data_IF_438796972225
#
_entry.id   IF_438796972225
#
_cell.length_a   1.000
_cell.length_b   1.000
_cell.length_c   1.000
_cell.angle_alpha   90.00
_cell.angle_beta   90.00
_cell.angle_gamma   90.00
#
_symmetry.space_group_name_H-M   'P 1'
#
loop_
_entity.id
_entity.type
_entity.pdbx_description
1 polymer ?
#
# COMPACT_ATOMS: atom_id res chain seq x y z
N UNK A 1 -21.50 2.02 10.85
CA UNK A 1 -21.59 2.15 12.11
C UNK A 1 -21.46 0.83 13.42
N UNK A 2 -22.00 0.11 12.80
CA UNK A 2 -22.16 -1.68 13.37
C UNK A 2 -20.86 -1.82 13.02
N UNK A 3 -20.22 -2.58 12.06
CA UNK A 3 -18.97 -2.77 12.06
C UNK A 3 -18.30 -2.37 12.69
N UNK A 4 -17.51 -1.69 13.16
CA UNK A 4 -16.93 -0.48 13.40
C UNK A 4 -16.79 -0.27 14.70
N UNK A 5 -18.30 -0.51 15.70
CA UNK A 5 -18.07 -0.82 17.08
C UNK A 5 -17.72 -2.30 17.30
N UNK A 6 -18.14 -3.36 16.10
CA UNK A 6 -17.47 -4.86 16.24
C UNK A 6 -16.31 -4.70 16.29
N UNK A 7 -15.52 -4.01 15.54
CA UNK A 7 -13.99 -4.27 15.45
C UNK A 7 -13.47 -3.83 17.01
N UNK A 8 -13.83 -2.42 16.76
CA UNK A 8 -13.51 -1.78 18.24
C UNK A 8 -13.85 -3.02 19.63
N UNK A 9 -14.99 -3.64 20.06
CA UNK A 9 -14.61 -4.64 20.37
C UNK A 9 -14.16 -5.61 20.44
N UNK A 10 -13.73 -6.58 19.55
CA UNK A 10 -13.17 -7.33 19.24
C UNK A 10 -11.32 -6.99 19.39
N UNK A 11 -11.30 -5.45 19.52
CA UNK A 11 -9.45 -5.38 19.35
C UNK A 11 -9.42 -5.06 21.15
N UNK A 12 -10.64 -4.79 21.65
CA UNK A 12 -10.47 -4.43 23.20
C UNK A 12 -10.93 -5.66 24.54
N UNK A 13 -11.17 -6.88 23.66
CA UNK A 13 -10.90 -8.24 24.17
C UNK A 13 -10.29 -9.34 23.78
N UNK A 14 -9.94 -9.38 22.58
CA UNK A 14 -8.96 -9.84 22.08
C UNK A 14 -7.56 -10.22 23.80
N UNK A 15 -7.61 -11.61 23.49
CA UNK A 15 -6.82 -11.75 24.59
C UNK A 15 -5.97 -12.05 24.33
N UNK A 16 -4.93 -12.58 23.06
CA UNK A 16 -3.53 -11.90 22.27
C UNK A 16 -3.61 -10.89 21.85
N UNK A 17 -2.72 -10.31 22.78
CA UNK A 17 -2.34 -8.62 22.31
C UNK A 17 -1.32 -8.90 21.42
N UNK A 18 -1.59 -9.20 20.18
CA UNK A 18 -1.22 -9.15 19.12
C UNK A 18 -0.38 -7.64 18.52
N UNK A 19 -0.94 -6.44 18.80
CA UNK A 19 -0.47 -5.52 18.30
C UNK A 19 0.17 -4.71 19.19
N UNK A 20 1.23 -5.34 19.82
CA UNK A 20 2.25 -4.76 21.11
C UNK A 20 3.54 -4.77 19.95
N UNK A 21 4.21 -3.54 20.10
CA UNK A 21 5.13 -3.13 19.51
C UNK A 21 6.30 -4.51 19.46
N UNK A 22 6.87 -5.36 20.36
CA UNK A 22 7.81 -6.16 20.21
C UNK A 22 6.92 -7.12 19.53
N UNK A 23 5.57 -7.69 19.43
CA UNK A 23 5.23 -8.67 18.37
C UNK A 23 5.44 -8.53 17.08
N UNK A 24 5.41 -7.40 16.96
CA UNK A 24 5.14 -6.89 15.36
C UNK A 24 6.51 -6.54 14.99
N UNK A 25 7.51 -5.74 16.11
CA UNK A 25 9.07 -5.91 15.57
C UNK A 25 9.75 -7.70 15.52
N UNK A 26 9.35 -8.18 15.97
CA UNK A 26 9.69 -9.67 16.06
C UNK A 26 9.16 -10.25 14.86
N UNK A 27 7.82 -9.94 14.28
CA UNK A 27 7.27 -10.39 13.56
C UNK A 27 8.02 -9.51 11.94
N UNK A 28 8.07 -8.66 11.84
CA UNK A 28 8.84 -8.26 10.90
C UNK A 28 10.35 -8.22 10.49
N UNK A 29 11.00 -7.96 11.64
CA UNK A 29 12.19 -8.75 12.03
C UNK A 29 12.42 -10.25 12.07
N UNK A 30 11.93 -10.80 11.29
CA UNK A 30 11.99 -11.89 11.68
C UNK A 30 12.80 -13.10 10.76
N UNK A 31 13.01 -12.57 9.49
CA UNK A 31 13.81 -12.54 8.76
C UNK A 31 15.48 -11.79 8.53
N UNK A 32 15.82 -10.93 9.59
CA UNK A 32 17.09 -10.20 9.83
C UNK A 32 17.14 -9.62 8.67
N UNK A 33 16.47 -8.64 7.69
CA UNK A 33 16.21 -8.07 6.77
C UNK A 33 15.46 -6.71 7.16
N UNK A 34 15.74 -5.98 6.63
CA UNK A 34 15.28 -4.41 6.59
C UNK A 34 13.74 -4.45 6.03
N UNK A 35 12.87 -4.11 6.54
CA UNK A 35 11.93 -4.46 6.49
C UNK A 35 10.89 -3.41 5.48
N UNK A 36 9.99 -3.76 4.54
CA UNK A 36 9.81 -2.83 3.30
C UNK A 36 8.15 -2.79 3.64
N UNK A 37 7.73 -1.53 4.25
CA UNK A 37 6.25 -1.22 4.20
C UNK A 37 5.56 -0.73 2.63
N UNK A 38 4.71 -1.47 1.92
CA UNK A 38 3.94 -1.01 0.71
C UNK A 38 2.60 -0.45 1.17
N UNK A 39 2.57 0.91 0.72
CA UNK A 39 1.51 1.73 1.18
C UNK A 39 0.51 2.49 -0.05
N UNK A 40 -1.06 2.24 -0.17
CA UNK A 40 -1.90 2.89 -1.08
C UNK A 40 -2.51 4.12 -0.55
N UNK A 41 -1.72 5.11 -1.05
CA UNK A 41 -1.73 6.85 -0.86
C UNK A 41 -1.51 6.68 0.67
N UNK A 42 -0.24 6.17 1.59
CA UNK A 42 -0.45 5.94 3.18
C UNK A 42 0.04 7.15 3.91
N UNK A 43 -0.52 8.40 4.05
CA UNK A 43 -0.11 9.16 5.09
C UNK A 43 -1.15 8.85 6.33
N UNK A 44 -1.54 8.42 6.60
CA UNK A 44 -2.46 7.71 7.68
C UNK A 44 -1.67 6.10 8.42
N UNK A 45 -1.19 5.96 7.38
CA UNK A 45 -0.19 4.20 7.70
C UNK A 45 1.22 4.51 8.04
N UNK A 46 1.77 5.85 7.51
CA UNK A 46 2.73 6.01 8.08
C UNK A 46 2.81 6.83 9.57
N UNK A 47 1.55 7.05 9.88
CA UNK A 47 1.76 7.52 11.26
C UNK A 47 1.27 6.84 12.13
N UNK A 48 1.05 5.98 11.72
CA UNK A 48 0.70 4.60 12.63
C UNK A 48 2.34 4.09 12.64
N UNK A 49 2.38 3.65 11.81
CA UNK A 49 3.53 2.50 11.50
C UNK A 49 4.83 4.01 12.34
N UNK A 50 4.92 5.19 12.98
CA UNK A 50 5.73 5.79 12.98
C UNK A 50 5.14 5.62 14.67
N UNK A 51 3.98 5.32 15.14
CA UNK A 51 4.03 4.93 16.88
C UNK A 51 4.48 3.97 17.12
N UNK A 52 4.62 3.28 16.09
CA UNK A 52 4.83 1.75 16.67
C UNK A 52 6.47 1.59 16.94
N UNK A 53 7.49 2.58 15.99
CA UNK A 53 8.70 2.77 16.75
C UNK A 53 9.57 1.83 15.74
N UNK A 54 8.82 1.41 14.57
CA UNK A 54 9.78 0.51 14.16
C UNK A 54 11.18 1.13 12.41
N UNK A 55 12.21 0.34 12.81
CA UNK A 55 12.99 0.61 11.68
C UNK A 55 12.50 -0.05 10.16
N UNK A 56 12.24 1.00 9.62
CA UNK A 56 11.51 0.23 7.94
C UNK A 56 11.83 1.32 6.87
N UNK A 57 11.45 0.80 5.79
CA UNK A 57 11.73 1.33 4.38
C UNK A 57 10.11 1.24 3.89
N UNK A 58 9.45 2.53 3.86
CA UNK A 58 8.27 2.68 3.41
C UNK A 58 8.01 3.34 1.96
N UNK A 59 7.26 2.20 1.54
CA UNK A 59 7.42 2.69 -0.03
C UNK A 59 5.56 3.08 -0.54
N UNK A 60 5.63 4.23 -1.28
CA UNK A 60 3.92 4.75 -1.21
C UNK A 60 3.78 4.45 -3.02
N UNK A 61 2.49 3.89 -2.87
CA UNK A 61 1.82 3.70 -4.45
C UNK A 61 0.92 5.29 -4.20
N UNK A 62 0.89 5.38 -5.39
CA UNK A 62 -0.36 6.55 -5.67
C UNK A 62 -0.58 6.66 -7.24
N UNK A 63 -1.97 6.82 -7.40
CA UNK A 63 -1.82 7.54 -9.10
C UNK A 63 -3.13 8.85 -9.30
N UNK A 64 -2.24 9.31 -9.97
CA UNK A 64 -2.21 10.97 -10.32
C UNK A 64 -2.37 11.17 -11.61
N UNK A 65 -3.91 12.21 -12.08
CA UNK A 65 -3.89 12.58 -13.67
C UNK A 65 -2.98 13.89 -13.44
N UNK A 66 -1.79 13.55 -14.33
CA UNK A 66 -0.67 14.50 -14.15
C UNK A 66 -1.37 16.21 -15.58
N UNK A 67 -2.03 15.42 -16.43
CA UNK A 67 -2.81 16.30 -17.31
C UNK A 67 -3.73 16.98 -17.57
N UNK A 68 -4.48 16.77 -16.69
CA UNK A 68 -6.01 17.10 -16.42
C UNK A 68 -7.14 16.72 -17.63
N UNK A 69 -6.45 15.49 -18.15
CA UNK A 69 -7.14 14.60 -19.30
C UNK A 69 -7.69 13.68 -19.45
N UNK A 70 -8.13 12.98 -18.29
CA UNK A 70 -8.28 11.60 -17.70
C UNK A 70 -7.43 10.52 -17.86
N UNK A 71 -5.85 10.82 -18.22
CA UNK A 71 -4.80 9.88 -18.00
C UNK A 71 -4.09 9.54 -16.81
N UNK A 72 -4.45 8.18 -16.01
CA UNK A 72 -4.26 8.41 -15.43
C UNK A 72 -2.54 7.46 -15.11
N UNK A 73 -1.69 8.71 -14.54
CA UNK A 73 -0.50 7.49 -14.16
C UNK A 73 0.21 6.58 -12.84
N UNK A 74 0.65 5.73 -12.51
CA UNK A 74 1.01 5.48 -11.22
C UNK A 74 2.60 5.31 -10.90
N UNK A 75 2.55 5.91 -9.37
CA UNK A 75 3.93 6.11 -9.13
C UNK A 75 4.00 5.36 -7.65
N UNK A 76 5.56 5.09 -7.73
CA UNK A 76 5.81 4.13 -6.68
C UNK A 76 7.48 5.21 -6.60
N UNK A 77 6.53 5.43 -5.35
CA UNK A 77 7.43 6.32 -4.00
C UNK A 77 8.27 5.79 -2.95
N UNK A 78 9.40 6.53 -2.94
CA UNK A 78 9.89 6.24 -1.57
C UNK A 78 10.11 7.34 -0.67
N UNK A 79 9.34 6.81 0.85
CA UNK A 79 8.54 8.09 1.50
C UNK A 79 9.92 8.64 2.43
N UNK A 80 10.95 8.21 2.39
CA UNK A 80 12.61 8.22 3.00
C UNK A 80 12.17 9.60 2.52
N UNK A 81 12.64 9.90 1.25
CA UNK A 81 13.21 11.08 0.48
C UNK A 81 12.41 11.81 -0.64
N UNK A 82 11.16 11.06 -0.52
CA UNK A 82 9.90 11.19 -1.95
C UNK A 82 10.15 11.08 -3.34
N UNK A 83 11.47 10.42 -3.59
CA UNK A 83 11.75 10.02 -4.79
C UNK A 83 10.72 9.13 -5.14
N UNK A 84 10.76 9.22 -6.48
CA UNK A 84 9.42 8.24 -8.14
C UNK A 84 10.76 7.72 -8.09
N UNK A 85 10.67 5.96 -7.57
CA UNK A 85 11.19 4.83 -8.25
C UNK A 85 10.81 5.02 -9.32
N UNK A 86 9.37 4.80 -10.02
CA UNK A 86 9.17 4.01 -11.02
C UNK A 86 7.49 5.15 -11.47
N UNK A 87 7.10 5.40 -12.45
CA UNK A 87 5.77 5.87 -13.12
C UNK A 87 5.51 5.15 -14.17
N UNK A 88 4.20 4.86 -14.11
CA UNK A 88 3.96 4.46 -15.63
C UNK A 88 2.74 4.77 -15.88
N UNK A 89 1.99 4.13 -17.15
CA UNK A 89 0.27 4.51 -17.21
C UNK A 89 -0.32 3.23 -16.79
N UNK A 90 -1.31 4.53 -16.72
CA UNK A 90 -2.55 3.10 -16.00
C UNK A 90 -3.37 2.62 -17.11
N UNK A 91 -4.43 3.66 -17.39
CA UNK A 91 -5.10 4.15 -18.18
C UNK A 91 -6.24 4.96 -17.91
N UNK A 92 -7.43 5.41 -18.70
CA UNK A 92 -8.12 5.77 -18.53
C UNK A 92 -9.48 5.86 -18.25
N UNK A 93 -9.82 6.81 -17.10
CA UNK A 93 -11.15 6.83 -15.95
C UNK A 93 -11.80 8.02 -15.99
N UNK A 94 -13.46 8.08 -16.97
CA UNK A 94 -14.01 9.62 -17.04
C UNK A 94 -14.45 9.89 -15.66
N UNK A 95 -13.73 10.50 -15.22
CA UNK A 95 -14.66 10.85 -13.60
C UNK A 95 -13.87 12.38 -12.88
N UNK A 96 -14.86 12.79 -12.00
CA UNK A 96 -13.99 14.33 -11.51
C UNK A 96 -13.15 13.72 -10.15
N UNK A 97 -11.53 14.37 -10.44
CA UNK A 97 -10.80 14.07 -9.43
C UNK A 97 -9.32 13.87 -10.30
N UNK A 98 -8.82 14.38 -9.65
CA UNK A 98 -7.20 13.88 -10.12
C UNK A 98 -6.29 12.67 -9.65
N UNK A 99 -6.80 11.99 -8.40
CA UNK A 99 -6.48 10.30 -8.36
C UNK A 99 -7.47 9.62 -8.48
N UNK A 100 -6.99 8.07 -8.70
CA UNK A 100 -7.89 7.19 -8.71
C UNK A 100 -8.04 6.39 -7.16
N UNK A 101 -8.83 5.93 -6.82
CA UNK A 101 -9.05 4.98 -5.83
C UNK A 101 -8.36 3.66 -6.03
N UNK A 102 -8.30 2.96 -4.73
CA UNK A 102 -7.68 1.50 -5.10
C UNK A 102 -8.42 0.14 -5.50
N UNK A 103 -9.66 0.56 -5.84
CA UNK A 103 -10.60 -0.59 -6.50
C UNK A 103 -10.21 0.03 -8.20
N UNK A 104 -10.63 1.45 -8.09
CA UNK A 104 -10.44 1.84 -9.71
C UNK A 104 -8.95 1.29 -10.23
N UNK A 105 -7.95 1.41 -9.51
CA UNK A 105 -6.94 1.53 -9.95
C UNK A 105 -6.68 -0.15 -10.10
N UNK A 106 -7.29 -1.04 -9.45
CA UNK A 106 -7.29 -2.36 -9.27
C UNK A 106 -7.75 -2.81 -11.08
N UNK A 107 -8.90 -2.49 -10.93
CA UNK A 107 -10.14 -2.97 -12.20
C UNK A 107 -9.40 -2.05 -13.34
N UNK A 108 -8.40 -1.14 -13.42
CA UNK A 108 -7.68 -0.64 -14.44
C UNK A 108 -6.28 -1.42 -14.66
N UNK A 109 -5.14 -2.10 -13.77
CA UNK A 109 -4.06 -2.17 -13.64
C UNK A 109 -4.06 -4.17 -13.60
N UNK A 110 -5.92 -5.00 -13.20
CA UNK A 110 -5.92 -6.03 -13.14
C UNK A 110 -7.19 -6.86 -14.07
N UNK A 111 -7.33 -6.92 -14.90
CA UNK A 111 -8.53 -7.38 -15.80
C UNK A 111 -9.26 -8.82 -14.56
N UNK A 112 -8.61 -9.26 -13.71
CA UNK A 112 -9.13 -10.37 -12.99
C UNK A 112 -10.31 -9.70 -12.02
N UNK A 113 -11.32 -10.38 -11.66
CA UNK A 113 -12.22 -10.13 -10.84
C UNK A 113 -11.85 -11.05 -9.50
N UNK A 114 -11.37 -10.27 -8.96
CA UNK A 114 -11.25 -11.23 -7.48
C UNK A 114 -12.82 -10.92 -6.55
N UNK A 115 -13.22 -12.38 -6.37
CA UNK A 115 -14.83 -12.02 -5.64
C UNK A 115 -14.42 -11.77 -4.38
N UNK A 116 -14.21 -10.39 -3.88
CA UNK A 116 -14.24 -10.24 -2.21
C UNK A 116 -15.90 -10.16 -2.24
N UNK A 117 -16.39 -10.62 -0.60
CA UNK A 117 -17.45 -10.43 -0.46
C UNK A 117 -17.33 -8.86 0.27
N UNK A 118 -17.69 -8.07 -0.43
CA UNK A 118 -17.24 -6.55 -0.31
C UNK A 118 -18.41 -6.23 0.58
N UNK A 119 -18.11 -6.27 2.10
CA UNK A 119 -18.07 -5.05 2.98
C UNK A 119 -17.52 -3.94 2.41
N UNK A 120 -17.67 -2.46 2.21
CA UNK A 120 -16.97 -1.90 1.76
C UNK A 120 -15.98 -1.07 3.09
N UNK A 121 -14.83 -1.06 3.18
CA UNK A 121 -13.86 -0.50 4.23
C UNK A 121 -13.19 -2.00 4.97
N UNK A 122 -13.08 -2.85 4.31
CA UNK A 122 -12.62 -4.42 5.02
C UNK A 122 -10.51 -3.42 4.59
N UNK A 123 -9.73 -3.78 5.60
CA UNK A 123 -8.47 -3.22 5.47
C UNK A 123 -7.94 -4.07 5.20
N UNK A 124 -8.03 -5.98 5.66
CA UNK A 124 -7.96 -7.08 4.49
C UNK A 124 -8.11 -6.70 3.34
N UNK A 125 -9.38 -6.34 2.45
CA UNK A 125 -9.03 -6.17 1.10
C UNK A 125 -8.30 -5.35 0.58
N UNK A 126 -8.47 -4.47 1.54
CA UNK A 126 -7.48 -2.66 0.54
C UNK A 126 -6.08 -3.93 0.92
N UNK A 127 -5.00 -4.88 1.66
CA UNK A 127 -4.41 -5.72 1.87
C UNK A 127 -3.94 -5.90 0.24
N UNK A 128 -4.79 -6.99 0.11
CA UNK A 128 -5.06 -7.61 -1.10
C UNK A 128 -5.05 -7.47 -2.32
N UNK A 129 -5.96 -5.98 -2.39
CA UNK A 129 -5.77 -5.15 -3.39
C UNK A 129 -4.03 -4.37 -3.61
N UNK A 130 -3.80 -3.79 -3.10
CA UNK A 130 -2.22 -3.15 -2.78
C UNK A 130 -1.18 -3.83 -2.91
N UNK A 131 -1.27 -4.93 -2.80
CA UNK A 131 -0.39 -6.23 -3.01
C UNK A 131 -0.87 -6.88 -4.56
N UNK A 132 -1.59 -6.80 -4.64
CA UNK A 132 -2.12 -7.11 -6.61
C UNK A 132 -1.31 -6.32 -7.13
N UNK A 133 -1.57 -4.97 -7.32
CA UNK A 133 -1.56 -3.79 -7.64
C UNK A 133 0.16 -3.44 -7.46
N UNK A 134 0.73 -3.88 -6.69
CA UNK A 134 2.29 -3.77 -6.12
C UNK A 134 3.04 -4.82 -7.15
N UNK A 135 2.79 -6.35 -7.24
CA UNK A 135 2.89 -7.29 -8.01
C UNK A 135 3.11 -7.16 -9.44
N UNK A 136 2.13 -5.83 -10.04
CA UNK A 136 1.62 -5.56 -11.87
C UNK A 136 2.62 -4.55 -11.47
N UNK A 137 3.20 -3.99 -11.00
CA UNK A 137 4.18 -2.80 -11.13
C UNK A 137 5.49 -3.28 -10.66
N UNK A 138 5.27 -4.18 -9.90
CA UNK A 138 6.85 -4.79 -9.57
C UNK A 138 7.42 -5.79 -11.12
N UNK A 139 6.27 -6.09 -11.99
CA UNK A 139 6.89 -7.07 -12.94
C UNK A 139 7.01 -5.75 -14.21
N UNK A 140 6.73 -4.85 -14.12
CA UNK A 140 7.02 -3.82 -15.14
C UNK A 140 8.10 -3.37 -15.04
N UNK A 141 8.18 -2.89 -13.48
CA UNK A 141 9.60 -2.40 -12.95
C UNK A 141 10.79 -3.40 -13.07
N UNK A 142 10.49 -4.56 -13.12
CA UNK A 142 11.71 -5.83 -12.40
C UNK A 142 11.96 -5.84 -11.36
N UNK A 143 11.66 -7.16 -10.66
CA UNK A 143 12.22 -7.23 -9.44
C UNK A 143 13.92 -6.36 -8.54
N UNK A 144 14.67 -6.96 -9.88
CA UNK A 144 15.73 -6.66 -9.36
C UNK A 144 16.20 -5.29 -9.44
N UNK A 145 15.45 -4.56 -10.27
CA UNK A 145 15.57 -3.08 -10.27
C UNK A 145 14.98 -2.22 -9.11
N UNK A 146 14.27 -2.73 -8.39
CA UNK A 146 13.87 -2.50 -7.08
C UNK A 146 14.95 -2.88 -6.09
N UNK A 147 15.20 -3.86 -6.02
CA UNK A 147 16.05 -4.04 -5.37
C UNK A 147 17.38 -3.31 -5.12
N UNK A 148 18.28 -3.25 -6.33
CA UNK A 148 19.54 -2.18 -6.27
C UNK A 148 18.81 -0.98 -5.58
N UNK A 149 17.96 -0.27 -6.38
CA UNK A 149 17.50 0.80 -5.61
C UNK A 149 17.40 0.87 -4.22
N UNK A 150 16.93 0.01 -3.83
CA UNK A 150 16.93 -0.18 -2.05
C UNK A 150 18.54 -0.27 -1.74
N UNK A 151 19.02 -1.24 -1.66
CA UNK A 151 20.53 -1.23 -1.81
C UNK A 151 21.90 -0.98 -1.79
N UNK A 152 21.61 0.35 -3.36
CA UNK A 152 22.53 0.92 -3.13
C UNK A 152 22.22 2.32 -2.09
N UNK A 153 23.43 2.27 -1.44
CA UNK A 153 23.82 3.29 -0.31
C UNK A 153 23.75 4.45 -0.87
N UNK A 154 23.11 5.95 -0.51
CA UNK A 154 23.38 7.11 -1.02
C UNK A 154 24.51 7.73 0.21
#
# INVERSE_FOLDING_TARGET
MYVTLAQLYDSMHATNNTLNTDFINAYVKRNKTEPVFVTWNGETDKKILNKLNLEYVLLNITTYDVHLDNNYVIRLIDERDKTIIHESPVGTLDKPGRQLNLNETHTLMCGAKHEFSVELHDPCTDVILTKCIFDKLIRRIKYNNLVNYLTEEW
#
